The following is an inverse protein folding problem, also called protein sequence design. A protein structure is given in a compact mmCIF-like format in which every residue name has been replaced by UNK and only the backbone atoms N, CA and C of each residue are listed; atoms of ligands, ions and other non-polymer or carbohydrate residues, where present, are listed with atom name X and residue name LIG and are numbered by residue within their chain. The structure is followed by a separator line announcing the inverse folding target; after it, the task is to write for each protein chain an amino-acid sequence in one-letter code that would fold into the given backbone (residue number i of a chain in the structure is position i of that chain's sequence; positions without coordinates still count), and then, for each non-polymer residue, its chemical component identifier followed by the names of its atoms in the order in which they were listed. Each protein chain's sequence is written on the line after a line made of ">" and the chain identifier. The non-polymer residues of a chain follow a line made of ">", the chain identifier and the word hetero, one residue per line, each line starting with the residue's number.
data_IF_119929298604
#
_entry.id   IF_119929298604
#
_cell.length_a   1.000
_cell.length_b   1.000
_cell.length_c   1.000
_cell.angle_alpha   90.00
_cell.angle_beta   90.00
_cell.angle_gamma   90.00
#
_symmetry.space_group_name_H-M   'P 1'
#
loop_
_entity.id
_entity.type
_entity.pdbx_description
1 polymer ?
#
# COMPACT_ATOMS: atom_id res chain seq x y z
N UNK A 1 -52.31 1.03 37.23
CA UNK A 1 -51.35 1.66 37.37
C UNK A 1 -50.30 1.67 37.04
N UNK A 2 -49.78 0.25 36.73
CA UNK A 2 -48.87 -0.12 36.59
C UNK A 2 -48.23 -0.11 35.04
N UNK A 3 -49.51 0.53 34.05
CA UNK A 3 -49.51 0.59 32.83
C UNK A 3 -48.66 1.59 32.24
N UNK A 4 -49.02 2.92 32.27
CA UNK A 4 -47.62 3.92 32.34
C UNK A 4 -46.36 3.48 32.41
N UNK A 5 -45.74 2.67 33.30
CA UNK A 5 -44.66 2.28 33.26
C UNK A 5 -44.14 1.09 32.28
N UNK A 6 -45.17 0.56 31.95
CA UNK A 6 -44.78 -0.79 31.30
C UNK A 6 -44.43 -0.06 29.97
N UNK A 7 -45.39 0.76 29.44
CA UNK A 7 -45.02 1.47 28.08
C UNK A 7 -43.45 2.33 27.74
N UNK A 8 -43.11 2.95 29.04
CA UNK A 8 -42.11 3.36 29.15
C UNK A 8 -41.05 2.67 28.98
N UNK A 9 -40.82 1.31 29.57
CA UNK A 9 -39.76 0.38 29.11
C UNK A 9 -39.78 -0.24 27.86
N UNK A 10 -41.07 -0.66 27.11
CA UNK A 10 -40.66 -0.38 25.81
C UNK A 10 -40.09 0.15 24.97
N UNK A 11 -40.37 2.03 25.02
CA UNK A 11 -40.12 2.68 24.06
C UNK A 11 -38.60 2.70 24.42
N UNK A 12 -37.61 2.28 25.75
CA UNK A 12 -36.50 1.86 25.88
C UNK A 12 -35.72 1.19 25.15
N UNK A 13 -36.23 -0.17 24.88
CA UNK A 13 -36.07 -1.15 24.26
C UNK A 13 -35.61 -0.57 22.55
N UNK A 14 -36.77 -0.12 22.18
CA UNK A 14 -36.43 0.20 20.70
C UNK A 14 -35.30 1.09 20.38
N UNK A 15 -35.24 1.82 21.28
CA UNK A 15 -33.60 2.82 21.19
C UNK A 15 -32.80 1.83 21.15
N UNK A 16 -32.42 1.19 21.83
CA UNK A 16 -31.26 0.61 21.76
C UNK A 16 -30.88 -0.57 20.56
N UNK A 17 -32.26 -1.17 20.30
CA UNK A 17 -32.11 -1.81 19.39
C UNK A 17 -31.58 -0.81 17.92
N UNK A 18 -32.07 0.62 17.99
CA UNK A 18 -31.49 1.36 16.71
C UNK A 18 -30.16 1.71 16.69
N UNK A 19 -29.72 1.76 18.02
CA UNK A 19 -28.35 1.91 18.22
C UNK A 19 -27.47 0.77 17.71
N UNK A 20 -27.76 -0.28 17.85
CA UNK A 20 -27.33 -1.71 17.56
C UNK A 20 -27.00 -1.61 16.10
N UNK A 21 -28.26 -1.41 15.51
CA UNK A 21 -28.50 -1.34 14.15
C UNK A 21 -27.35 -0.05 13.01
N UNK A 22 -27.37 0.44 13.83
CA UNK A 22 -26.31 1.57 13.61
C UNK A 22 -24.77 1.43 13.82
N UNK A 23 -24.44 0.65 14.06
CA UNK A 23 -22.87 0.35 14.38
C UNK A 23 -22.97 -0.78 13.81
N UNK A 24 -23.71 -1.78 13.39
CA UNK A 24 -23.35 -3.10 12.27
C UNK A 24 -23.31 -1.91 10.77
N UNK A 25 -23.75 -0.92 10.86
CA UNK A 25 -23.26 -0.20 9.41
C UNK A 25 -22.43 -0.06 8.76
N UNK A 26 -21.11 0.13 9.68
CA UNK A 26 -19.85 0.17 9.68
C UNK A 26 -19.18 -0.81 8.99
N UNK A 27 -19.02 -1.19 7.52
CA UNK A 27 -18.64 -2.27 7.30
C UNK A 27 -17.01 -2.05 7.25
N UNK A 28 -16.27 -2.97 7.51
CA UNK A 28 -14.78 -3.11 7.08
C UNK A 28 -14.13 -2.97 6.04
N UNK A 29 -13.19 -2.12 5.94
CA UNK A 29 -12.13 -1.81 4.51
C UNK A 29 -12.05 -3.64 3.87
N UNK A 30 -11.81 -3.65 2.81
CA UNK A 30 -11.15 -5.12 2.84
C UNK A 30 -9.60 -4.85 2.18
N UNK A 31 -8.77 -5.60 2.71
CA UNK A 31 -7.30 -5.53 2.42
C UNK A 31 -6.55 -6.22 1.40
N UNK A 32 -6.01 -6.03 0.26
CA UNK A 32 -4.98 -6.97 -0.64
C UNK A 32 -3.55 -6.72 -0.06
N UNK A 33 -2.99 -7.39 0.32
CA UNK A 33 -1.29 -7.49 0.40
C UNK A 33 -0.63 -7.25 -0.56
N UNK A 34 -0.07 -6.82 -0.73
CA UNK A 34 1.19 -6.51 -1.81
C UNK A 34 2.32 -7.00 -1.37
N UNK A 35 3.10 -7.92 -2.09
CA UNK A 35 4.42 -8.54 -2.11
C UNK A 35 5.48 -7.98 -3.23
N UNK A 36 6.80 -7.79 -2.82
CA UNK A 36 7.75 -7.75 -3.86
C UNK A 36 8.46 -9.16 -4.13
N UNK A 37 8.12 -9.61 -5.66
CA UNK A 37 8.69 -11.25 -6.24
C UNK A 37 9.81 -11.12 -6.57
N UNK A 38 10.61 -9.71 -7.05
CA UNK A 38 12.00 -9.67 -7.56
C UNK A 38 11.74 -8.00 -6.66
N UNK A 39 13.38 -7.80 -6.55
CA UNK A 39 14.00 -6.43 -6.78
C UNK A 39 15.38 -6.49 -7.14
N UNK A 40 16.06 -5.82 -8.45
CA UNK A 40 17.19 -6.20 -8.51
C UNK A 40 17.60 -4.61 -9.17
N UNK A 41 18.91 -4.82 -9.15
CA UNK A 41 20.18 -3.56 -10.40
C UNK A 41 20.98 -4.31 -10.55
N UNK A 42 20.93 -3.73 -12.07
CA UNK A 42 21.51 -3.48 -13.18
C UNK A 42 22.24 -2.48 -13.49
N UNK A 43 23.85 -3.25 -13.22
CA UNK A 43 24.32 -1.51 -13.31
C UNK A 43 25.42 -1.30 -14.98
N UNK A 44 25.26 -0.35 -15.00
CA UNK A 44 26.07 0.14 -16.77
C UNK A 44 27.29 1.22 -16.36
N UNK A 45 28.08 1.66 -17.41
CA UNK A 45 28.84 2.70 -16.96
C UNK A 45 28.62 3.52 -16.84
N UNK A 46 27.06 4.31 -17.37
CA UNK A 46 26.46 5.25 -17.49
C UNK A 46 25.38 5.23 -16.32
N UNK A 47 24.98 4.21 -15.55
CA UNK A 47 24.39 4.49 -14.42
C UNK A 47 23.70 3.12 -14.06
N UNK A 48 22.51 2.75 -13.24
CA UNK A 48 22.25 1.94 -12.98
C UNK A 48 20.16 2.02 -13.86
N UNK A 49 20.17 0.81 -13.43
CA UNK A 49 18.17 0.03 -13.53
C UNK A 49 17.71 -0.47 -12.45
N UNK A 50 17.19 -0.06 -12.00
CA UNK A 50 16.59 -0.93 -10.73
C UNK A 50 14.98 -1.23 -11.36
N UNK A 51 15.20 -2.83 -11.22
CA UNK A 51 13.70 -3.45 -11.84
C UNK A 51 13.16 -4.40 -10.71
N UNK A 52 11.72 -4.88 -10.88
CA UNK A 52 10.93 -4.89 -9.91
C UNK A 52 10.07 -5.83 -10.14
N UNK A 53 9.50 -6.58 -9.40
CA UNK A 53 8.15 -6.67 -9.87
C UNK A 53 7.16 -7.05 -8.58
N UNK A 54 5.78 -6.81 -8.68
CA UNK A 54 4.78 -7.09 -7.47
C UNK A 54 4.01 -7.95 -7.76
N UNK A 55 3.25 -8.83 -6.54
CA UNK A 55 2.62 -9.53 -7.00
C UNK A 55 1.48 -9.19 -5.66
N UNK A 56 -0.15 -9.45 -6.10
CA UNK A 56 -1.05 -9.26 -4.99
C UNK A 56 -2.01 -10.52 -5.92
N UNK A 57 -2.70 -11.11 -4.75
CA UNK A 57 -4.05 -11.96 -4.89
C UNK A 57 -5.57 -11.05 -5.77
N UNK A 58 -5.17 -9.53 -5.80
CA UNK A 58 -6.32 -9.10 -6.42
C UNK A 58 -5.36 -8.44 -7.86
N UNK A 59 -6.13 -8.49 -9.13
CA UNK A 59 -5.41 -8.29 -10.23
C UNK A 59 -5.19 -6.53 -10.39
N UNK A 60 -6.35 -5.62 -9.41
CA UNK A 60 -6.21 -4.33 -9.96
C UNK A 60 -5.15 -3.89 -9.09
N UNK A 61 -4.51 -4.86 -8.14
CA UNK A 61 -3.21 -4.55 -6.68
C UNK A 61 -2.03 -4.86 -7.34
N UNK A 62 -2.11 -5.11 -8.45
CA UNK A 62 -0.87 -5.32 -9.72
C UNK A 62 -0.46 -4.51 -10.45
N UNK A 63 -1.61 -4.34 -11.29
CA UNK A 63 -1.31 -3.22 -12.24
C UNK A 63 -1.37 -1.75 -11.96
N UNK A 64 -0.50 -0.87 -12.85
CA UNK A 64 -0.76 0.63 -12.42
C UNK A 64 -0.44 0.95 -11.33
N UNK A 65 0.05 0.26 -10.30
CA UNK A 65 0.81 0.71 -8.47
C UNK A 65 1.97 1.60 -8.86
N UNK A 66 1.85 2.74 -8.18
CA UNK A 66 2.69 3.91 -8.24
C UNK A 66 4.12 2.92 -7.30
N UNK A 67 5.05 3.17 -7.76
CA UNK A 67 6.45 2.59 -7.27
C UNK A 67 7.27 3.93 -7.11
N UNK A 68 8.08 3.85 -5.73
CA UNK A 68 9.27 5.14 -6.07
C UNK A 68 10.49 4.18 -5.51
N UNK A 69 11.38 5.32 -6.10
CA UNK A 69 12.69 4.54 -5.11
C UNK A 69 13.62 5.25 -4.51
N UNK A 70 14.29 4.87 -3.59
CA UNK A 70 14.76 5.43 -2.60
C UNK A 70 16.27 5.33 -2.55
N UNK A 71 16.81 6.14 -2.17
CA UNK A 71 18.39 5.91 -1.58
C UNK A 71 18.51 6.62 -0.45
N UNK A 72 18.81 5.58 0.61
CA UNK A 72 19.23 6.39 2.01
C UNK A 72 20.78 6.05 2.79
N UNK A 73 21.46 7.22 3.24
CA UNK A 73 22.63 7.39 3.40
C UNK A 73 22.28 8.03 4.82
N UNK A 74 23.45 7.97 5.73
CA UNK A 74 23.85 8.71 6.77
C UNK A 74 22.29 8.59 7.21
N UNK A 75 20.99 8.50 7.77
CA UNK A 75 19.91 8.67 8.53
C UNK A 75 19.22 9.69 6.82
N UNK A 76 19.81 10.23 5.86
CA UNK A 76 18.87 10.44 4.86
C UNK A 76 18.37 9.84 3.59
N UNK A 77 17.00 10.18 3.44
CA UNK A 77 16.50 9.54 2.50
C UNK A 77 16.21 10.16 1.77
N UNK A 78 16.35 9.73 0.22
CA UNK A 78 16.14 10.58 -1.07
C UNK A 78 15.41 10.18 -2.37
N UNK A 79 14.23 10.32 -2.73
CA UNK A 79 13.30 9.77 -3.77
C UNK A 79 14.26 10.45 -4.84
N UNK A 80 14.47 9.10 -5.73
CA UNK A 80 15.35 8.99 -7.12
C UNK A 80 14.77 9.31 -8.32
N UNK A 81 13.78 8.60 -7.94
CA UNK A 81 12.70 8.37 -9.20
C UNK A 81 11.57 7.86 -8.79
N UNK A 82 10.04 7.58 -10.11
CA UNK A 82 9.33 6.61 -10.10
C UNK A 82 9.16 5.64 -11.26
N UNK A 83 8.19 4.62 -11.47
CA UNK A 83 7.21 4.43 -12.18
C UNK A 83 6.67 3.63 -11.93
N UNK A 84 5.59 3.38 -13.01
CA UNK A 84 3.96 2.56 -12.41
C UNK A 84 4.18 1.27 -12.80
N UNK A 85 3.63 0.16 -11.91
CA UNK A 85 3.72 -1.80 -13.10
C UNK A 85 2.62 -1.61 -13.58
N UNK A 86 3.41 -2.17 -14.85
CA UNK A 86 2.32 -3.35 -16.13
C UNK A 86 1.67 -4.15 -15.76
N UNK A 87 0.98 -4.91 -15.93
CA UNK A 87 -0.36 -5.89 -16.05
C UNK A 87 0.29 -7.00 -15.37
N UNK A 88 1.56 -7.13 -15.41
CA UNK A 88 2.19 -8.23 -15.05
C UNK A 88 2.91 -7.51 -13.63
N UNK A 89 2.76 -6.75 -12.93
CA UNK A 89 3.06 -5.92 -11.98
C UNK A 89 4.87 -5.68 -12.00
N UNK A 90 5.40 -5.45 -13.06
CA UNK A 90 6.28 -5.32 -13.19
C UNK A 90 6.59 -3.65 -13.54
N UNK A 91 8.37 -3.44 -12.96
CA UNK A 91 8.47 -2.13 -13.12
C UNK A 91 10.43 -1.50 -13.46
N UNK A 92 10.33 -0.20 -14.01
CA UNK A 92 11.98 -0.27 -14.21
C UNK A 92 12.06 1.43 -13.82
N UNK A 93 12.86 1.53 -13.07
CA UNK A 93 13.38 2.86 -12.52
C UNK A 93 15.03 3.52 -13.33
N UNK A 94 15.45 4.20 -14.26
CA UNK A 94 16.73 4.20 -14.23
C UNK A 94 17.22 5.20 -13.65
N UNK A 95 18.86 5.65 -13.33
CA UNK A 95 19.23 6.26 -12.63
C UNK A 95 20.43 6.81 -13.63
N UNK A 96 20.89 7.68 -14.24
CA UNK A 96 21.87 8.32 -14.68
C UNK A 96 23.20 8.89 -13.70
N UNK A 97 24.21 8.46 -14.20
CA UNK A 97 25.14 8.75 -13.56
C UNK A 97 26.02 7.60 -12.81
N UNK A 98 26.86 7.97 -12.04
CA UNK A 98 27.73 6.74 -10.94
C UNK A 98 26.76 6.32 -9.91
N UNK A 99 26.55 5.40 -9.32
CA UNK A 99 25.52 5.02 -8.64
C UNK A 99 25.82 5.87 -6.75
N UNK A 100 25.74 6.62 -6.36
CA UNK A 100 26.46 7.02 -5.17
C UNK A 100 26.22 5.93 -4.03
N UNK A 101 27.23 5.22 -2.98
CA UNK A 101 26.80 4.76 -1.63
C UNK A 101 25.88 5.14 -0.92
N UNK A 102 25.01 4.09 -0.60
CA UNK A 102 23.76 3.73 0.31
C UNK A 102 22.93 2.88 -0.08
N UNK A 103 21.57 2.92 0.74
CA UNK A 103 20.78 1.13 0.65
C UNK A 103 20.20 2.30 -0.27
N UNK A 104 19.54 0.91 -1.45
CA UNK A 104 18.41 1.64 -2.21
C UNK A 104 17.25 0.42 -2.20
N UNK A 105 16.18 0.90 -2.56
CA UNK A 105 14.58 0.59 -1.98
C UNK A 105 13.90 0.74 -2.60
N UNK A 106 12.82 0.17 -2.78
CA UNK A 106 11.49 0.43 -3.81
C UNK A 106 10.45 0.69 -2.31
N UNK A 107 9.40 1.54 -2.96
CA UNK A 107 8.24 1.74 -1.91
C UNK A 107 6.76 1.77 -3.20
N UNK A 108 6.03 0.90 -3.13
CA UNK A 108 4.45 0.93 -3.61
C UNK A 108 4.27 1.43 -2.63
N UNK A 109 3.11 2.45 -3.44
CA UNK A 109 2.51 3.18 -2.61
C UNK A 109 0.64 2.61 -2.42
N UNK A 110 -0.05 2.80 -1.29
CA UNK A 110 -1.56 2.10 -1.15
C UNK A 110 -1.97 2.66 -2.00
N UNK A 111 -2.80 1.34 -2.76
CA UNK A 111 -3.77 2.09 -3.38
C UNK A 111 -5.60 1.98 -3.47
N UNK A 112 -6.49 2.91 -3.20
CA UNK A 112 -7.74 2.20 -3.11
C UNK A 112 -8.63 2.24 -4.47
N UNK A 113 -9.75 1.54 -4.17
CA UNK A 113 -10.82 1.06 -5.13
C UNK A 113 -12.07 0.83 -4.59
N UNK A 114 -13.05 1.04 -5.46
CA UNK A 114 -14.42 0.25 -4.97
C UNK A 114 -14.75 1.35 -4.00
N UNK A 115 -14.89 3.05 -4.23
CA UNK A 115 -15.07 3.85 -3.81
C UNK A 115 -14.59 3.41 -1.82
N UNK A 116 -13.39 3.40 -1.58
CA UNK A 116 -12.47 3.35 -0.58
C UNK A 116 -13.05 1.62 0.18
N UNK A 117 -13.45 0.45 -0.53
CA UNK A 117 -14.48 -0.28 0.31
C UNK A 117 -12.86 -1.34 -0.17
N UNK A 118 -12.02 -1.09 -0.83
CA UNK A 118 -11.31 -1.87 -1.19
C UNK A 118 -9.96 -1.25 -1.15
N UNK A 119 -8.48 -1.71 -0.62
CA UNK A 119 -7.63 -0.99 -0.47
C UNK A 119 -6.30 -2.05 -0.92
N UNK A 120 -5.60 -1.66 -1.88
CA UNK A 120 -4.25 -2.47 -2.06
C UNK A 120 -3.11 -2.27 -1.05
N UNK A 121 -2.72 -2.90 0.05
CA UNK A 121 -1.52 -2.40 0.49
C UNK A 121 -0.40 -1.85 0.05
N UNK A 122 0.25 -0.88 0.82
CA UNK A 122 1.09 -0.76 0.55
C UNK A 122 2.86 -1.62 0.61
N UNK A 123 3.73 -1.59 0.02
CA UNK A 123 5.07 -2.73 0.53
C UNK A 123 6.66 -2.13 0.61
N UNK A 124 7.20 -2.19 1.12
CA UNK A 124 8.54 -2.35 0.71
C UNK A 124 9.86 -3.20 0.48
N UNK A 125 10.63 -2.91 -0.44
CA UNK A 125 11.56 -3.85 -0.85
C UNK A 125 12.59 -4.18 0.09
N UNK A 126 13.01 -5.34 0.14
CA UNK A 126 14.09 -5.31 0.46
C UNK A 126 15.15 -4.18 0.04
N UNK A 127 16.69 -3.94 1.06
CA UNK A 127 17.55 -3.37 0.40
C UNK A 127 18.44 -3.54 -0.28
N UNK A 128 19.25 -2.50 -1.70
CA UNK A 128 20.49 -3.00 -2.15
C UNK A 128 21.35 -1.91 -1.66
N UNK A 129 22.44 -2.71 -1.32
CA UNK A 129 23.75 -1.59 -0.73
C UNK A 129 24.66 -1.70 -1.51
N UNK A 130 24.94 -0.28 -1.93
CA UNK A 130 25.73 0.07 -2.40
C UNK A 130 27.20 1.04 -1.54
N UNK A 131 28.43 -0.02 -1.63
CA UNK A 131 29.73 0.93 -1.07
C UNK A 131 30.58 1.11 -2.01
N UNK A 132 31.57 1.56 -2.22
CA UNK A 132 33.13 1.76 -2.88
C UNK A 132 34.22 2.17 -2.09
#
# INVERSE_FOLDING_TARGET
>A
LGHPNTKLIAALAAVALLAIVATTAWAATTKYPTIFTEFKLKTSSSGGKFKGQIDSTKSKCVNGRQVKLFRKHNGNQKKLGSDKTDTKGKFSIDISGKLKNGSYYSKVSKKDFDNGKKVCEDVTSGKIKISS
#
